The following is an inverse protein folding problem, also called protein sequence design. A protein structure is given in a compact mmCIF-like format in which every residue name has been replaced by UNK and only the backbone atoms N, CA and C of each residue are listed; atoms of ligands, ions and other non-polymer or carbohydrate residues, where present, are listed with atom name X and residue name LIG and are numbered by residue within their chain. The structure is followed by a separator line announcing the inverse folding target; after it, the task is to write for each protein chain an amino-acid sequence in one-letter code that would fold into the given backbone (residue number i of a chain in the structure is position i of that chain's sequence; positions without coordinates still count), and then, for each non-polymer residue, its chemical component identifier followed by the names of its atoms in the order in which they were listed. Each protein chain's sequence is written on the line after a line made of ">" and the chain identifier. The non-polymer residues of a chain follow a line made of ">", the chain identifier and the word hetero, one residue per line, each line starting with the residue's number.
data_IF_424163944937
#
_entry.id   IF_424163944937
#
_cell.length_a   1.000
_cell.length_b   1.000
_cell.length_c   1.000
_cell.angle_alpha   90.00
_cell.angle_beta   90.00
_cell.angle_gamma   90.00
#
_symmetry.space_group_name_H-M   'P 1'
#
loop_
_entity.id
_entity.type
_entity.pdbx_description
1 polymer ?
#
# COMPACT_ATOMS: atom_id res chain seq x y z
N UNK A 1 10.40 -6.24 -6.19
CA UNK A 1 10.44 -6.77 -4.20
C UNK A 1 10.31 -7.98 -4.59
N UNK A 2 10.33 -8.35 -3.05
CA UNK A 2 10.39 -9.86 -2.75
C UNK A 2 8.87 -10.84 -2.12
N UNK A 3 8.38 -11.73 -2.84
CA UNK A 3 7.60 -11.85 -2.20
C UNK A 3 7.88 -13.68 -1.91
N UNK A 4 6.92 -13.97 -1.25
CA UNK A 4 6.95 -15.07 -0.09
C UNK A 4 5.60 -16.04 -1.39
N UNK A 5 6.37 -17.18 -1.49
CA UNK A 5 4.97 -17.97 -2.47
C UNK A 5 5.41 -19.60 -1.74
N UNK A 6 4.04 -20.10 -1.88
CA UNK A 6 4.00 -21.54 -1.85
C UNK A 6 3.04 -22.34 -2.45
N UNK A 7 3.65 -23.75 -2.60
CA UNK A 7 2.53 -24.73 -3.87
C UNK A 7 2.69 -24.18 -4.99
N UNK A 8 3.49 -22.75 -5.89
CA UNK A 8 3.17 -22.35 -6.74
C UNK A 8 2.51 -21.26 -6.50
N UNK A 9 1.68 -20.96 -5.81
CA UNK A 9 1.17 -19.76 -5.31
C UNK A 9 1.60 -18.65 -4.93
N UNK A 10 1.50 -17.35 -5.20
CA UNK A 10 2.40 -16.32 -4.65
C UNK A 10 1.47 -15.57 -3.63
N UNK A 11 1.91 -15.34 -2.78
CA UNK A 11 1.26 -14.76 -1.40
C UNK A 11 0.56 -13.64 -1.69
N UNK A 12 -1.07 -13.02 -1.46
CA UNK A 12 -1.82 -12.91 -1.88
C UNK A 12 -1.84 -11.35 -1.35
N UNK A 13 -0.94 -11.03 -0.38
CA UNK A 13 -0.49 -9.40 0.21
C UNK A 13 0.79 -9.37 -0.03
N UNK A 14 2.03 -9.62 -1.02
CA UNK A 14 2.87 -9.59 -1.18
C UNK A 14 3.96 -10.18 -0.01
N UNK A 15 3.86 -10.94 0.86
CA UNK A 15 4.01 -11.21 2.21
C UNK A 15 6.01 -11.13 2.40
N UNK A 16 6.66 -10.22 2.54
CA UNK A 16 7.88 -9.94 3.13
C UNK A 16 8.61 -11.86 3.14
N UNK A 17 9.63 -12.06 2.56
CA UNK A 17 10.22 -13.78 2.90
C UNK A 17 10.76 -13.41 4.49
N UNK A 18 11.06 -12.20 4.98
CA UNK A 18 11.54 -12.25 6.80
C UNK A 18 10.42 -12.42 7.41
N UNK A 19 9.06 -12.56 7.02
CA UNK A 19 7.91 -12.59 8.21
C UNK A 19 8.25 -14.32 8.64
N UNK A 20 8.50 -15.05 7.85
CA UNK A 20 8.86 -16.50 9.00
C UNK A 20 9.62 -16.32 9.54
N UNK A 21 10.71 -15.63 10.29
CA UNK A 21 11.14 -15.97 11.18
C UNK A 21 10.63 -15.17 12.65
N UNK A 22 10.98 -15.15 13.64
CA UNK A 22 10.81 -15.09 15.17
C UNK A 22 11.98 -14.06 15.50
N UNK A 23 11.57 -12.74 15.59
CA UNK A 23 12.67 -11.44 16.26
C UNK A 23 13.08 -11.98 17.54
N UNK A 24 12.82 -12.91 18.27
CA UNK A 24 12.95 -13.27 19.25
C UNK A 24 13.90 -13.99 19.20
N UNK A 25 14.08 -15.55 18.58
CA UNK A 25 14.37 -16.38 18.83
C UNK A 25 15.27 -16.64 17.48
N UNK A 26 15.28 -16.29 16.40
CA UNK A 26 15.90 -16.26 14.57
C UNK A 26 16.97 -15.05 14.98
N UNK A 27 16.65 -13.28 15.61
CA UNK A 27 17.39 -12.01 15.24
C UNK A 27 18.51 -12.32 15.17
N UNK A 28 19.55 -13.22 16.56
CA UNK A 28 20.46 -12.79 16.50
C UNK A 28 21.60 -14.27 16.02
N UNK A 29 20.84 -15.12 15.39
CA UNK A 29 21.41 -16.05 14.40
C UNK A 29 21.42 -15.26 13.38
N UNK A 30 20.52 -14.71 12.45
CA UNK A 30 20.33 -13.80 11.18
C UNK A 30 21.58 -12.63 10.99
N UNK A 31 21.76 -11.97 12.12
CA UNK A 31 22.46 -10.93 12.30
C UNK A 31 23.93 -11.39 12.45
N UNK A 32 24.29 -12.32 13.25
CA UNK A 32 25.65 -13.16 13.14
C UNK A 32 26.11 -13.49 11.49
N UNK A 33 25.26 -14.59 11.07
CA UNK A 33 25.33 -15.41 9.95
C UNK A 33 25.29 -15.03 8.83
N UNK A 34 23.99 -14.01 8.62
CA UNK A 34 23.40 -13.15 7.39
C UNK A 34 23.86 -11.66 7.49
N UNK A 35 24.23 -11.20 8.52
CA UNK A 35 24.16 -9.67 8.56
C UNK A 35 22.71 -8.71 8.35
N UNK A 36 21.79 -9.41 9.07
CA UNK A 36 20.29 -8.85 8.97
C UNK A 36 19.98 -8.21 9.64
N UNK A 37 20.04 -7.05 10.39
CA UNK A 37 19.60 -6.51 11.53
C UNK A 37 18.52 -6.75 11.90
N UNK A 38 18.21 -6.99 13.69
CA UNK A 38 16.63 -7.23 13.96
C UNK A 38 15.63 -6.01 13.62
N UNK A 39 15.41 -5.12 13.49
CA UNK A 39 14.96 -4.24 12.80
C UNK A 39 14.46 -4.06 11.78
N UNK A 40 14.71 -5.63 10.22
CA UNK A 40 14.13 -6.07 9.45
C UNK A 40 12.87 -7.06 9.26
N UNK A 41 12.91 -7.76 10.71
CA UNK A 41 12.12 -8.40 10.95
C UNK A 41 10.55 -8.15 12.04
N UNK A 42 10.77 -6.97 12.00
CA UNK A 42 9.09 -6.22 12.34
C UNK A 42 8.13 -6.83 11.68
N UNK A 43 7.62 -7.06 10.50
CA UNK A 43 6.82 -7.94 10.16
C UNK A 43 5.82 -8.80 10.54
N UNK A 44 4.90 -8.95 10.94
CA UNK A 44 3.76 -9.76 11.10
C UNK A 44 3.17 -10.51 9.81
N UNK A 45 3.62 -11.95 10.43
CA UNK A 45 2.87 -13.01 9.39
C UNK A 45 1.19 -12.62 8.68
N UNK A 46 0.73 -12.98 7.26
CA UNK A 46 -0.08 -12.88 7.27
C UNK A 46 -0.83 -13.91 7.35
N UNK A 47 -2.54 -14.35 7.53
CA UNK A 47 -2.83 -14.97 7.98
C UNK A 47 -2.69 -16.64 6.63
N UNK A 48 -2.80 -15.61 5.54
CA UNK A 48 -2.45 -17.07 3.77
C UNK A 48 -1.04 -17.65 4.45
N UNK A 49 -0.30 -16.68 4.92
CA UNK A 49 1.60 -17.42 5.53
C UNK A 49 1.32 -18.50 6.28
N UNK A 50 0.55 -17.91 7.82
CA UNK A 50 0.30 -18.65 8.98
C UNK A 50 -0.38 -20.26 8.55
N UNK A 51 -1.41 -19.88 7.36
CA UNK A 51 -2.12 -21.09 7.24
C UNK A 51 -1.47 -21.99 6.90
N UNK A 52 -0.44 -21.71 5.77
CA UNK A 52 0.81 -22.52 4.72
C UNK A 52 1.72 -23.03 5.50
N UNK A 53 2.41 -22.18 6.41
CA UNK A 53 2.88 -22.20 7.77
C UNK A 53 2.63 -23.51 8.53
N UNK A 54 1.76 -23.60 9.01
CA UNK A 54 0.68 -24.53 9.32
C UNK A 54 0.48 -26.13 8.95
N UNK A 55 0.46 -26.16 7.79
CA UNK A 55 0.08 -27.00 6.83
C UNK A 55 1.75 -27.55 6.71
N UNK A 56 2.61 -27.33 6.65
CA UNK A 56 3.70 -27.82 6.11
C UNK A 56 4.37 -27.99 7.62
N UNK A 57 3.76 -27.92 8.47
CA UNK A 57 4.46 -28.53 9.56
C UNK A 57 5.59 -27.63 10.30
N UNK A 58 5.50 -26.49 10.05
CA UNK A 58 6.35 -25.65 11.14
C UNK A 58 7.67 -25.41 10.25
N UNK A 59 7.83 -26.17 8.58
CA UNK A 59 9.01 -26.10 7.89
C UNK A 59 9.11 -25.03 6.94
N UNK A 60 9.66 -23.72 7.70
CA UNK A 60 9.49 -22.58 6.30
C UNK A 60 10.46 -23.26 5.40
N UNK A 61 11.07 -24.18 4.96
CA UNK A 61 12.01 -24.55 3.86
C UNK A 61 10.85 -24.91 2.17
N UNK A 62 9.61 -25.37 3.14
CA UNK A 62 8.76 -25.01 1.52
C UNK A 62 8.33 -24.22 0.86
N UNK A 63 8.56 -22.58 1.65
CA UNK A 63 8.39 -21.25 0.59
C UNK A 63 9.59 -21.09 -0.25
N UNK A 64 9.03 -20.79 -0.84
CA UNK A 64 10.13 -20.03 -1.90
C UNK A 64 10.05 -18.40 -2.07
N UNK A 65 11.19 -17.82 -2.53
CA UNK A 65 10.73 -16.35 -2.57
C UNK A 65 10.92 -16.22 -4.38
N UNK A 66 9.90 -15.45 -4.45
CA UNK A 66 9.79 -14.95 -5.99
C UNK A 66 9.55 -13.20 -6.12
N UNK A 67 10.66 -12.70 -6.86
CA UNK A 67 11.39 -11.86 -7.45
C UNK A 67 10.14 -11.18 -8.23
N UNK A 68 9.68 -10.02 -7.87
CA UNK A 68 8.07 -9.50 -8.89
C UNK A 68 8.78 -8.20 -8.91
N UNK A 69 8.29 -7.41 -10.18
CA UNK A 69 8.35 -6.20 -10.25
C UNK A 69 7.05 -5.70 -10.17
N UNK A 70 7.08 -4.49 -9.35
CA UNK A 70 6.20 -3.65 -9.48
C UNK A 70 5.65 -3.21 -10.41
N UNK A 71 4.30 -2.65 -10.52
CA UNK A 71 3.11 -2.87 -11.76
C UNK A 71 1.96 -1.86 -11.18
N UNK A 72 1.50 -0.99 -11.94
CA UNK A 72 -0.13 -0.32 -11.91
C UNK A 72 -0.65 -1.25 -12.68
N UNK A 73 -0.63 -1.75 -13.66
CA UNK A 73 -1.31 -1.95 -14.53
C UNK A 73 -1.71 -3.45 -14.11
N UNK A 74 -1.43 -4.24 -13.27
CA UNK A 74 -1.18 -5.61 -12.64
C UNK A 74 -1.43 -5.54 -10.95
N UNK A 75 -1.64 -4.30 -10.92
CA UNK A 75 -1.92 -4.14 -9.32
C UNK A 75 -1.23 -4.96 -8.21
N UNK A 76 0.31 -4.49 -8.92
CA UNK A 76 1.61 -5.60 -7.82
C UNK A 76 2.46 -4.61 -7.37
N UNK A 77 2.21 -4.58 -5.97
CA UNK A 77 3.18 -3.19 -5.35
C UNK A 77 2.58 -2.20 -5.14
N UNK A 78 1.88 -1.54 -6.58
CA UNK A 78 1.08 -0.73 -6.68
C UNK A 78 -0.10 -0.76 -6.92
N UNK A 79 -0.99 -0.06 -6.00
CA UNK A 79 -2.37 0.55 -5.79
C UNK A 79 -3.14 1.36 -6.01
N UNK A 80 -4.06 1.96 -6.29
CA UNK A 80 -4.46 3.34 -6.53
C UNK A 80 -6.16 2.77 -6.04
N UNK A 81 -6.47 3.85 -5.08
CA UNK A 81 -7.73 3.71 -4.55
C UNK A 81 -8.27 5.32 -4.58
N UNK A 82 -9.78 5.33 -4.46
CA UNK A 82 -10.44 6.40 -4.72
C UNK A 82 -11.67 6.53 -3.60
N UNK A 83 -12.23 7.49 -3.01
CA UNK A 83 -13.51 7.82 -2.65
C UNK A 83 -14.56 7.50 -3.38
N UNK A 84 -15.32 6.48 -2.84
CA UNK A 84 -16.52 6.13 -3.21
C UNK A 84 -17.73 7.24 -2.54
N UNK A 85 -18.87 7.28 -2.79
CA UNK A 85 -20.08 7.82 -2.60
C UNK A 85 -19.94 7.67 -1.77
N UNK A 86 -20.46 8.97 -0.43
CA UNK A 86 -20.57 8.73 0.97
C UNK A 86 -20.73 7.87 1.54
N UNK A 87 -22.38 7.38 1.17
CA UNK A 87 -23.86 6.34 1.15
C UNK A 87 -23.00 5.22 0.80
N UNK A 88 -22.01 4.69 0.04
CA UNK A 88 -21.69 3.80 -0.51
C UNK A 88 -20.30 3.07 -0.40
N UNK A 89 -19.78 4.09 0.48
CA UNK A 89 -18.16 3.52 0.37
C UNK A 89 -17.77 2.19 1.43
N UNK A 90 -17.58 1.31 0.91
CA UNK A 90 -17.12 -0.18 1.45
C UNK A 90 -15.51 0.04 2.05
N UNK A 91 -15.03 -0.25 2.88
CA UNK A 91 -13.87 -0.66 3.46
C UNK A 91 -13.67 -1.46 3.07
N UNK A 92 -13.74 -2.59 2.09
CA UNK A 92 -13.07 -3.44 1.16
C UNK A 92 -12.54 -3.10 0.47
N UNK A 93 -12.61 -2.14 -0.37
CA UNK A 93 -11.70 -1.20 -1.39
C UNK A 93 -10.69 -1.25 -0.99
N UNK A 94 -9.97 -1.04 0.74
CA UNK A 94 -9.04 -0.69 1.32
C UNK A 94 -8.74 -2.04 1.61
N UNK A 95 -9.22 -2.67 2.66
CA UNK A 95 -8.88 -4.35 3.11
C UNK A 95 -9.15 -5.60 2.58
N UNK A 96 -9.92 -5.27 1.77
CA UNK A 96 -10.17 -6.24 1.15
C UNK A 96 -11.66 -6.78 2.18
N UNK A 97 -12.30 -8.37 1.09
CA UNK A 97 -13.42 -8.46 1.65
C UNK A 97 -13.26 -10.57 1.41
N UNK A 98 -14.07 -10.97 2.19
CA UNK A 98 -14.80 -12.64 1.98
C UNK A 98 -15.72 -12.69 0.43
N UNK A 99 -14.89 -14.00 -0.25
CA UNK A 99 -15.24 -14.04 -1.59
C UNK A 99 -16.45 -14.94 -0.78
N UNK A 100 -17.91 -14.72 -1.37
CA UNK A 100 -18.94 -15.31 -1.02
C UNK A 100 -18.78 -16.83 -1.74
N UNK A 101 -18.17 -16.90 -3.08
CA UNK A 101 -18.05 -17.94 -4.25
C UNK A 101 -16.86 -19.14 -3.22
N UNK A 102 -16.28 -18.24 -2.22
CA UNK A 102 -15.67 -19.24 -1.73
C UNK A 102 -16.33 -20.45 -0.33
N UNK A 103 -17.30 -19.57 0.13
CA UNK A 103 -17.75 -19.67 1.34
C UNK A 103 -18.38 -21.23 1.15
N UNK A 104 -18.59 -21.75 0.02
CA UNK A 104 -19.03 -23.39 0.33
C UNK A 104 -18.39 -24.65 0.42
N UNK A 105 -16.68 -24.22 0.39
CA UNK A 105 -15.76 -24.72 0.78
C UNK A 105 -14.82 -24.73 1.85
N UNK A 106 -15.17 -23.32 2.29
CA UNK A 106 -14.21 -22.80 3.23
C UNK A 106 -15.18 -22.01 3.99
N UNK A 107 -14.53 -21.64 5.46
CA UNK A 107 -15.00 -20.67 6.55
C UNK A 107 -14.90 -19.49 6.65
N UNK A 108 -16.36 -18.63 6.67
CA UNK A 108 -15.80 -17.04 6.39
C UNK A 108 -14.77 -16.47 7.27
N UNK A 109 -13.68 -17.12 8.38
CA UNK A 109 -12.63 -16.99 8.80
C UNK A 109 -11.19 -17.31 8.59
N UNK A 110 -11.58 -18.28 7.38
CA UNK A 110 -10.58 -18.83 6.41
C UNK A 110 -9.40 -17.75 5.47
N UNK A 111 -8.23 -17.73 5.72
CA UNK A 111 -7.78 -16.94 5.06
C UNK A 111 -8.06 -17.40 3.29
N UNK A 112 -8.04 -18.67 3.21
CA UNK A 112 -8.30 -19.17 1.63
C UNK A 112 -9.50 -18.50 1.13
N UNK A 113 -10.59 -18.54 2.03
CA UNK A 113 -12.24 -17.32 1.32
C UNK A 113 -11.93 -15.77 1.39
N UNK A 114 -11.12 -15.41 1.86
CA UNK A 114 -10.61 -14.33 1.67
C UNK A 114 -10.42 -13.93 0.47
N UNK A 115 -10.83 -12.70 -0.33
CA UNK A 115 -10.53 -11.64 -1.26
C UNK A 115 -9.82 -10.72 -0.80
N UNK A 116 -8.20 -11.16 -0.75
CA UNK A 116 -7.08 -10.13 -1.24
C UNK A 116 -7.40 -9.03 -2.03
N UNK A 117 -8.43 -8.42 -2.37
CA UNK A 117 -8.38 -7.36 -3.53
C UNK A 117 -8.24 -5.92 -3.01
N UNK A 118 -7.91 -5.48 -1.89
CA UNK A 118 -8.03 -4.39 -1.19
C UNK A 118 -6.66 -3.46 -1.39
N UNK A 119 -6.61 -2.22 -1.52
CA UNK A 119 -6.04 -1.29 -2.01
C UNK A 119 -4.33 -1.76 -0.92
N UNK A 120 -4.35 -1.65 -0.06
CA UNK A 120 -3.39 -2.57 1.09
C UNK A 120 -2.72 -3.44 0.86
N UNK A 121 -3.88 -4.88 0.56
CA UNK A 121 -3.59 -6.22 0.70
C UNK A 121 -2.42 -5.75 -0.98
N UNK A 122 -2.68 -5.15 -1.85
CA UNK A 122 -1.92 -5.27 -3.41
C UNK A 122 -0.77 -4.25 -3.27
N UNK A 123 -0.69 -3.02 -2.24
CA UNK A 123 0.12 -1.91 -2.35
C UNK A 123 1.40 -2.36 -1.50
N UNK A 124 1.05 -3.84 -0.47
CA UNK A 124 2.21 -3.90 0.65
C UNK A 124 3.73 -4.44 -0.22
N UNK A 125 5.12 -4.02 0.35
CA UNK A 125 5.86 -3.54 -0.01
C UNK A 125 6.37 -2.63 -0.81
N UNK A 126 4.99 -1.64 -1.41
CA UNK A 126 4.97 -0.18 -2.69
C UNK A 126 4.86 0.72 -2.12
N UNK A 127 3.90 1.16 -2.73
CA UNK A 127 2.89 2.33 -2.59
C UNK A 127 1.53 2.30 -3.17
N UNK A 128 0.95 2.56 -2.11
CA UNK A 128 -0.73 2.80 -2.17
C UNK A 128 -0.99 4.43 -2.51
N UNK A 129 -1.74 4.88 -3.62
CA UNK A 129 -2.21 6.00 -3.58
C UNK A 129 -3.76 6.30 -3.62
N UNK A 130 -3.76 6.94 -2.98
CA UNK A 130 -5.26 7.33 -2.13
C UNK A 130 -5.37 8.73 -2.83
N UNK A 131 -6.17 9.05 -3.80
CA UNK A 131 -6.62 10.16 -4.25
C UNK A 131 -7.90 10.73 -3.75
N UNK A 132 -7.62 12.13 -3.64
CA UNK A 132 -8.96 12.89 -2.22
C UNK A 132 -9.42 12.20 -1.57
N UNK A 133 -8.34 11.79 -0.36
CA UNK A 133 -8.44 11.15 0.68
C UNK A 133 -9.30 11.70 1.84
N UNK A 134 -8.97 12.86 1.98
CA UNK A 134 -9.97 13.68 2.80
C UNK A 134 -11.53 13.63 2.40
N UNK A 135 -11.93 13.14 0.98
CA UNK A 135 -13.56 13.22 0.49
C UNK A 135 -14.05 12.09 2.02
N UNK A 136 -13.30 10.84 1.91
CA UNK A 136 -13.29 9.94 2.34
C UNK A 136 -13.76 10.14 3.98
N UNK A 137 -15.10 9.23 4.23
CA UNK A 137 -15.12 8.95 5.79
C UNK A 137 -14.50 8.40 6.62
N UNK A 138 -14.62 9.09 7.97
CA UNK A 138 -12.80 8.76 8.48
C UNK A 138 -13.08 7.00 8.94
N UNK A 139 -13.91 6.48 9.29
CA UNK A 139 -14.48 5.03 9.21
C UNK A 139 -13.45 4.28 8.54
N UNK A 140 -13.39 4.89 7.22
CA UNK A 140 -12.67 3.98 5.87
C UNK A 140 -11.13 4.69 6.12
N UNK A 141 -10.67 5.62 6.67
CA UNK A 141 -9.62 5.78 7.18
C UNK A 141 -8.93 5.10 7.97
N UNK A 142 -9.74 4.36 9.03
CA UNK A 142 -8.73 3.66 10.66
C UNK A 142 -8.37 3.06 10.03
N UNK A 143 -8.07 1.69 8.42
CA UNK A 143 -7.07 0.89 8.84
C UNK A 143 -5.54 1.27 8.03
N UNK A 144 -5.81 2.70 7.83
CA UNK A 144 -4.53 3.48 7.30
C UNK A 144 -3.73 3.81 8.66
N UNK A 145 -4.31 4.17 10.04
CA UNK A 145 -4.09 4.16 10.82
C UNK A 145 -2.72 3.52 11.93
N UNK A 146 -4.00 2.67 11.71
CA UNK A 146 -3.06 0.73 11.75
C UNK A 146 -1.81 0.53 11.26
N UNK A 147 -2.07 0.98 10.26
CA UNK A 147 -1.30 0.22 8.63
C UNK A 147 0.01 1.01 8.95
N UNK A 148 0.07 2.19 9.48
CA UNK A 148 1.07 3.72 9.72
C UNK A 148 1.70 3.53 11.06
N UNK A 149 0.66 2.70 11.44
CA UNK A 149 0.93 2.72 13.10
C UNK A 149 2.05 1.75 13.58
N UNK A 150 1.52 0.61 13.00
CA UNK A 150 1.69 -1.25 13.65
C UNK A 150 2.27 -1.99 12.92
N UNK A 151 2.55 -1.13 11.46
CA UNK A 151 3.06 -2.21 10.13
C UNK A 151 1.87 -3.34 9.77
N UNK A 152 0.35 -3.27 10.12
CA UNK A 152 -0.29 -4.20 10.27
C UNK A 152 -1.63 -3.50 10.17
N UNK A 153 -2.82 -4.08 9.59
CA UNK A 153 -4.17 -3.89 9.86
C UNK A 153 -5.38 -5.07 9.33
N UNK A 154 -6.52 -4.93 10.42
CA UNK A 154 -7.71 -5.63 10.50
C UNK A 154 -8.31 -5.55 9.27
N UNK A 155 -8.25 -7.57 8.56
CA UNK A 155 -9.26 -7.41 7.72
C UNK A 155 -10.91 -7.21 7.92
N UNK A 156 -11.89 -7.62 7.07
CA UNK A 156 -13.06 -7.11 7.81
C UNK A 156 -13.45 -8.68 7.65
N UNK A 157 -14.65 -9.05 8.51
CA UNK A 157 -15.05 -9.76 8.60
C UNK A 157 -14.65 -11.02 9.65
N UNK A 158 -13.30 -10.21 10.44
CA UNK A 158 -13.19 -11.13 11.72
C UNK A 158 -11.64 -12.13 11.18
N UNK A 159 -11.03 -11.87 9.74
CA UNK A 159 -9.56 -12.10 9.47
C UNK A 159 -8.70 -11.24 10.23
N UNK A 160 -7.33 -11.86 10.78
CA UNK A 160 -6.57 -11.42 11.70
C UNK A 160 -5.95 -10.13 10.57
N UNK A 161 -4.55 -10.02 11.78
CA UNK A 161 -4.35 -8.59 11.25
C UNK A 161 -3.38 -9.08 9.58
N UNK A 162 -3.33 -8.00 9.17
CA UNK A 162 -2.55 -8.64 7.51
C UNK A 162 -1.26 -7.38 7.69
N UNK A 163 0.26 -8.13 7.33
CA UNK A 163 0.89 -7.12 7.35
C UNK A 163 0.93 -6.05 6.02
N UNK A 164 1.23 -4.71 6.25
CA UNK A 164 1.48 -4.03 5.58
C UNK A 164 3.03 -2.75 5.91
N UNK A 165 3.96 -2.95 4.79
CA UNK A 165 4.90 -2.20 5.20
C UNK A 165 5.12 -1.52 3.57
N UNK A 166 4.93 0.08 3.89
CA UNK A 166 4.96 0.62 2.09
C UNK A 166 4.59 2.05 2.63
N UNK A 167 4.67 2.68 0.83
CA UNK A 167 4.26 4.18 1.29
C UNK A 167 2.55 4.43 0.94
N UNK A 168 1.72 4.87 1.75
CA UNK A 168 0.55 5.32 1.62
C UNK A 168 1.04 7.05 1.11
N UNK A 169 0.48 7.80 0.30
CA UNK A 169 0.71 8.82 -0.79
C UNK A 169 -0.84 9.49 -0.55
N UNK A 170 -1.34 10.08 -0.24
CA UNK A 170 -2.39 10.56 -0.31
C UNK A 170 -2.36 11.99 -1.42
N UNK A 171 -3.32 12.36 -2.32
CA UNK A 171 -3.31 13.76 -2.50
C UNK A 171 -4.60 14.16 -2.46
N UNK A 172 -4.99 15.77 -2.27
CA UNK A 172 -6.37 16.41 -1.55
C UNK A 172 -6.26 17.96 -2.03
N UNK A 173 -7.06 18.58 -2.09
CA UNK A 173 -7.38 19.75 -2.40
C UNK A 173 -7.45 20.48 -0.95
N UNK A 174 -6.92 21.74 -1.34
CA UNK A 174 -6.77 22.89 0.12
C UNK A 174 -7.76 22.98 0.92
N UNK A 175 -9.06 22.97 -0.04
CA UNK A 175 -10.10 23.31 1.15
C UNK A 175 -10.34 22.19 1.93
N UNK A 176 -10.74 20.54 1.35
CA UNK A 176 -10.53 19.17 1.82
C UNK A 176 -9.73 19.00 3.25
N UNK A 177 -8.28 19.47 2.92
CA UNK A 177 -7.32 19.38 3.89
C UNK A 177 -7.91 20.60 4.85
N UNK A 178 -8.48 21.88 4.68
CA UNK A 178 -8.62 22.98 5.73
C UNK A 178 -10.00 22.42 6.31
N UNK A 179 -10.89 21.97 6.37
CA UNK A 179 -12.09 20.83 6.86
C UNK A 179 -11.99 19.81 7.37
N UNK A 180 -10.69 19.52 7.03
CA UNK A 180 -10.24 17.98 7.96
C UNK A 180 -9.41 18.51 9.05
N UNK A 181 -8.97 19.25 9.17
CA UNK A 181 -7.87 19.47 9.95
C UNK A 181 -8.55 19.92 11.39
N UNK A 182 -10.11 21.10 10.45
CA UNK A 182 -10.97 21.83 11.65
C UNK A 182 -11.47 20.71 12.57
N UNK A 183 -11.83 19.39 11.99
CA UNK A 183 -12.43 18.58 12.96
C UNK A 183 -11.36 17.81 13.68
N UNK A 184 -11.76 17.62 15.36
CA UNK A 184 -11.37 17.47 16.31
C UNK A 184 -10.91 15.80 15.91
N UNK A 185 -11.73 15.28 15.57
CA UNK A 185 -12.26 13.68 15.64
C UNK A 185 -10.88 13.14 15.03
N UNK A 186 -10.59 13.88 14.27
CA UNK A 186 -9.21 14.06 12.65
C UNK A 186 -7.88 13.80 13.54
N UNK A 187 -7.73 14.11 14.74
CA UNK A 187 -6.19 14.88 14.92
C UNK A 187 -5.91 13.62 15.03
N UNK A 188 -5.74 12.46 15.28
CA UNK A 188 -4.86 11.09 14.90
C UNK A 188 -4.52 10.89 14.02
N UNK A 189 -5.06 11.22 12.99
CA UNK A 189 -4.74 11.56 11.41
C UNK A 189 -3.26 12.39 11.46
N UNK A 190 -3.80 13.45 11.98
CA UNK A 190 -2.86 14.78 11.66
C UNK A 190 -1.38 14.47 12.07
N UNK A 191 -1.36 13.77 13.16
CA UNK A 191 0.22 13.31 13.53
C UNK A 191 1.07 12.51 12.74
N UNK A 192 0.10 11.82 11.83
CA UNK A 192 0.79 10.88 11.58
C UNK A 192 1.11 11.09 9.46
N UNK A 193 0.36 12.43 9.42
CA UNK A 193 0.82 12.98 7.75
C UNK A 193 1.76 13.77 7.84
N UNK A 194 2.41 13.51 6.82
CA UNK A 194 3.29 14.41 6.42
C UNK A 194 3.28 14.84 5.16
N UNK A 195 2.56 16.58 5.60
CA UNK A 195 2.00 17.46 4.29
C UNK A 195 3.18 17.84 3.34
N UNK A 196 3.18 17.67 2.02
CA UNK A 196 4.22 18.50 0.92
C UNK A 196 3.09 19.14 0.33
N UNK A 197 3.15 20.69 0.76
CA UNK A 197 2.69 21.84 -0.53
C UNK A 197 3.30 22.42 -1.94
N UNK A 198 2.27 21.70 -2.65
CA UNK A 198 2.72 22.33 -4.12
C UNK A 198 2.37 23.51 -4.36
N UNK A 199 3.29 24.47 -4.33
CA UNK A 199 3.26 25.91 -4.68
C UNK A 199 2.00 26.18 -6.19
N UNK A 200 1.21 27.23 -6.13
CA UNK A 200 1.06 27.49 -6.97
C UNK A 200 2.38 28.65 -8.49
N UNK A 201 2.59 27.64 -9.80
CA UNK A 201 3.58 28.47 -10.54
C UNK A 201 3.76 30.13 -10.67
N UNK A 202 3.86 31.31 -9.60
CA UNK A 202 3.64 32.38 -9.87
C UNK A 202 4.59 33.14 -10.99
N UNK A 203 6.07 32.64 -11.42
CA UNK A 203 7.02 33.30 -11.88
C UNK A 203 6.77 32.64 -13.43
N UNK A 204 7.14 33.44 -14.47
CA UNK A 204 7.02 33.37 -15.34
C UNK A 204 8.35 32.15 -15.73
N UNK A 205 9.35 32.59 -15.13
CA UNK A 205 10.82 31.86 -15.24
C UNK A 205 10.47 30.39 -15.09
N UNK A 206 9.63 30.19 -13.83
CA UNK A 206 9.39 28.28 -13.99
C UNK A 206 8.21 27.83 -14.22
N UNK A 207 7.60 28.47 -14.92
CA UNK A 207 6.54 27.83 -15.80
C UNK A 207 6.64 27.64 -17.16
N UNK A 208 7.97 28.69 -17.71
CA UNK A 208 8.67 28.09 -19.03
C UNK A 208 9.59 27.08 -18.91
N UNK A 209 10.22 26.50 -17.76
CA UNK A 209 10.73 25.32 -17.13
C UNK A 209 10.19 24.03 -17.25
N UNK A 210 8.45 24.42 -16.79
CA UNK A 210 7.66 23.20 -17.01
C UNK A 210 7.24 22.73 -18.26
N UNK A 211 6.65 24.17 -18.91
CA UNK A 211 6.52 23.73 -20.34
C UNK A 211 7.84 23.44 -21.41
N UNK A 212 8.88 23.66 -21.28
CA UNK A 212 10.24 22.84 -21.62
C UNK A 212 10.17 21.54 -21.19
N UNK A 213 10.32 21.11 -20.07
CA UNK A 213 10.03 19.71 -19.54
C UNK A 213 8.74 19.14 -20.22
N UNK A 214 7.70 19.50 -20.64
CA UNK A 214 6.31 19.13 -21.11
C UNK A 214 6.86 18.50 -22.66
N UNK A 215 7.56 19.51 -23.44
CA UNK A 215 7.30 19.88 -24.73
C UNK A 215 8.26 18.73 -24.86
N UNK A 216 10.02 18.76 -23.86
CA UNK A 216 10.64 17.68 -24.01
C UNK A 216 10.25 16.05 -24.05
N UNK A 217 9.46 15.89 -23.47
CA UNK A 217 8.61 14.80 -23.10
C UNK A 217 7.27 14.35 -24.07
N UNK A 218 7.31 15.31 -24.89
CA UNK A 218 5.80 15.11 -25.41
C UNK A 218 6.63 14.14 -27.40
N UNK A 219 5.65 14.08 -28.33
CA UNK A 219 6.00 13.57 -29.55
C UNK A 219 6.01 15.05 -30.66
N UNK A 220 5.83 16.23 -29.54
CA UNK A 220 6.63 17.54 -30.49
C UNK A 220 7.67 18.17 -30.03
N UNK A 221 8.49 17.11 -29.72
CA UNK A 221 10.04 17.59 -29.10
C UNK A 221 10.59 18.02 -30.09
N UNK A 222 10.46 18.24 -31.26
CA UNK A 222 10.77 18.62 -33.25
C UNK A 222 10.53 19.24 -33.75
N UNK A 223 9.21 19.52 -33.22
CA UNK A 223 8.48 20.69 -34.04
C UNK A 223 9.06 22.18 -33.69
N UNK A 224 9.09 22.59 -34.78
CA UNK A 224 9.54 24.74 -34.63
C UNK A 224 8.64 24.86 -33.86
N UNK A 225 8.97 25.59 -33.02
CA UNK A 225 8.42 26.85 -31.61
C UNK A 225 8.80 27.70 -32.00
N UNK A 226 7.49 28.34 -32.71
CA UNK A 226 7.66 30.07 -33.26
C UNK A 226 8.91 30.95 -32.14
N UNK A 227 9.81 31.71 -32.77
CA UNK A 227 10.63 32.41 -31.47
C UNK A 227 9.55 33.53 -30.72
N UNK A 228 9.83 33.53 -29.53
CA UNK A 228 9.78 34.59 -28.44
C UNK A 228 7.91 33.42 -27.82
N UNK A 229 8.00 32.21 -28.66
CA UNK A 229 6.54 31.89 -27.72
C UNK A 229 6.84 31.30 -26.13
N UNK A 230 8.46 31.08 -25.76
CA UNK A 230 8.66 31.05 -24.10
C UNK A 230 9.58 31.44 -23.67
N UNK A 231 10.24 32.54 -24.66
CA UNK A 231 11.11 33.53 -24.36
C UNK A 231 10.69 34.72 -24.41
N UNK A 232 9.96 35.32 -23.00
CA UNK A 232 9.48 36.54 -22.74
C UNK A 232 10.60 37.73 -22.74
#
# INVERSE_FOLDING_TARGET
>A
IYVLSANGERSPVNDHPLCLFNPQEDAQILEKEYGIPNRYLGTIMSPWAAKRLHEFGGDITKFRVVKVWPSILAQIAIAKTEPGDENNQDISALVGKVDIRKLEHYAQNDPDAYGYSGALCRANQGLMEFVEMFKAPIKVLHPLLTATQEGNYNGTEGISALPFNGIILAHSNESEWVTFRNNKNNEAFLDRVYIVKVPYCLRISEEIRIYEKLLNNSELTHAPCAPGTLET
#
